data_IF_233816952897
#
_entry.id   IF_233816952897
#
_cell.length_a   1.000
_cell.length_b   1.000
_cell.length_c   1.000
_cell.angle_alpha   90.00
_cell.angle_beta   90.00
_cell.angle_gamma   90.00
#
_symmetry.space_group_name_H-M   'P 1'
#
loop_
_entity.id
_entity.type
_entity.pdbx_description
1 polymer ?
#
# COMPACT_ATOMS: atom_id res chain seq x y z
N UNK A 1 11.59 3.39 17.14
CA UNK A 1 10.80 4.16 17.65
C UNK A 1 10.31 5.96 17.22
N UNK A 2 11.92 6.27 16.80
CA UNK A 2 11.85 7.88 16.06
C UNK A 2 11.22 7.69 14.31
N UNK A 3 11.40 6.77 13.83
CA UNK A 3 10.48 6.02 12.63
C UNK A 3 9.01 6.37 12.78
N UNK A 4 8.89 6.05 13.68
CA UNK A 4 7.26 6.25 13.63
C UNK A 4 6.59 7.63 13.95
N UNK A 5 6.95 8.34 15.07
CA UNK A 5 7.13 9.36 15.22
C UNK A 5 6.83 10.49 13.72
N UNK A 6 8.04 10.20 13.21
CA UNK A 6 7.93 11.10 11.96
C UNK A 6 6.84 11.14 11.52
N UNK A 7 6.59 9.57 11.00
CA UNK A 7 5.26 9.32 10.17
C UNK A 7 3.70 10.13 10.61
N UNK A 8 3.75 10.61 12.04
CA UNK A 8 3.07 11.38 12.70
C UNK A 8 2.26 12.81 12.99
N UNK A 9 3.61 12.95 12.32
CA UNK A 9 4.40 14.62 12.31
C UNK A 9 3.05 15.07 11.19
N UNK A 10 2.20 15.86 11.44
CA UNK A 10 1.46 16.87 10.35
C UNK A 10 2.12 17.24 8.94
N UNK A 11 1.81 17.20 7.83
CA UNK A 11 1.82 17.70 6.51
C UNK A 11 1.29 19.03 6.22
N UNK A 12 1.45 19.61 4.99
CA UNK A 12 0.77 21.28 4.65
C UNK A 12 -0.89 21.37 5.26
N UNK A 13 -0.98 19.81 4.82
CA UNK A 13 -2.67 19.55 5.00
C UNK A 13 -3.14 19.50 6.50
N UNK A 14 -2.24 19.41 8.05
CA UNK A 14 -2.31 19.28 9.30
C UNK A 14 -2.57 17.85 9.12
N UNK A 15 -2.60 17.03 8.55
CA UNK A 15 -2.83 15.41 8.01
C UNK A 15 -1.49 14.63 8.17
N UNK A 16 -0.65 13.85 9.41
CA UNK A 16 -0.33 12.94 9.17
C UNK A 16 0.02 11.75 7.85
N UNK A 17 0.98 11.04 7.70
CA UNK A 17 0.91 9.96 6.47
C UNK A 17 0.36 9.04 7.22
N UNK A 18 0.09 8.50 8.77
CA UNK A 18 -0.72 7.45 9.73
C UNK A 18 -1.99 7.98 9.44
N UNK A 19 -2.63 9.38 9.36
CA UNK A 19 -3.98 9.35 9.38
C UNK A 19 -4.62 9.59 8.23
N UNK A 20 -3.72 9.82 7.19
CA UNK A 20 -4.16 9.48 5.54
C UNK A 20 -4.66 7.64 5.52
N UNK A 21 -3.54 7.31 6.49
CA UNK A 21 -3.66 5.65 5.54
C UNK A 21 -4.73 5.17 7.11
N UNK A 22 -5.15 5.75 8.11
CA UNK A 22 -6.38 5.24 8.58
C UNK A 22 -7.47 5.63 7.86
N UNK A 23 -7.58 6.65 7.41
CA UNK A 23 -8.61 7.46 6.70
C UNK A 23 -9.28 6.59 5.60
N UNK A 24 -8.28 6.02 4.66
CA UNK A 24 -8.42 5.35 3.53
C UNK A 24 -9.20 3.86 3.92
N UNK A 25 -8.65 3.27 5.19
CA UNK A 25 -8.88 2.34 5.58
C UNK A 25 -10.27 2.19 6.23
N UNK A 26 -10.62 2.82 7.18
CA UNK A 26 -11.92 3.24 7.34
C UNK A 26 -13.08 3.47 6.50
N UNK A 27 -12.79 4.24 5.51
CA UNK A 27 -13.58 4.94 4.27
C UNK A 27 -13.67 3.41 3.38
N UNK A 28 -13.22 2.32 3.05
CA UNK A 28 -13.03 1.51 2.61
C UNK A 28 -12.96 0.09 3.33
N UNK A 29 -13.45 0.03 4.67
CA UNK A 29 -13.49 -1.25 5.40
C UNK A 29 -14.84 -2.29 5.18
N UNK A 30 -15.81 -1.32 4.46
CA UNK A 30 -17.23 -2.48 4.15
C UNK A 30 -17.30 -2.85 2.81
N UNK A 31 -15.97 -2.49 2.02
CA UNK A 31 -15.60 -2.62 0.49
C UNK A 31 -15.11 -4.15 0.72
N UNK A 32 -14.51 -4.59 1.99
CA UNK A 32 -13.68 -5.76 1.40
C UNK A 32 -14.10 -6.96 2.10
N UNK A 33 -14.37 -7.93 0.82
CA UNK A 33 -14.56 -9.14 0.93
C UNK A 33 -13.58 -10.18 1.89
N UNK A 34 -14.24 -11.34 1.95
CA UNK A 34 -12.92 -12.34 2.61
C UNK A 34 -11.99 -13.09 2.28
N UNK A 35 -12.55 -13.21 0.86
CA UNK A 35 -11.67 -13.48 -0.24
C UNK A 35 -10.08 -12.42 -0.59
N UNK A 36 -10.49 -11.32 -0.53
CA UNK A 36 -9.68 -10.18 -0.72
C UNK A 36 -8.67 -9.53 0.43
N UNK A 37 -9.62 -10.08 1.86
CA UNK A 37 -9.02 -10.21 2.82
C UNK A 37 -7.52 -11.12 2.95
N UNK A 38 -7.74 -12.33 2.84
CA UNK A 38 -7.45 -13.91 2.66
C UNK A 38 -6.11 -13.53 1.20
N UNK A 39 -6.48 -12.63 0.48
CA UNK A 39 -5.32 -12.29 -0.80
C UNK A 39 -4.33 -11.74 -0.18
N UNK A 40 -4.35 -10.67 0.49
CA UNK A 40 -3.62 -9.59 1.02
C UNK A 40 -2.86 -9.93 2.38
N UNK A 41 -3.74 -10.68 2.79
CA UNK A 41 -2.43 -11.81 3.65
C UNK A 41 -1.62 -12.83 3.83
N UNK A 42 -2.04 -12.78 2.51
CA UNK A 42 -1.14 -13.98 1.52
C UNK A 42 0.41 -13.52 0.86
N UNK A 43 -0.43 -11.96 0.16
CA UNK A 43 0.50 -11.34 -0.41
C UNK A 43 1.66 -10.41 0.52
N UNK A 44 1.41 -10.42 1.86
CA UNK A 44 2.10 -9.80 2.95
C UNK A 44 2.86 -10.97 3.81
N UNK A 45 2.79 -12.82 3.47
CA UNK A 45 2.90 -13.12 4.43
C UNK A 45 4.53 -13.06 4.42
N UNK A 46 5.31 -12.94 2.89
CA UNK A 46 6.88 -12.86 2.80
C UNK A 46 7.53 -11.86 3.93
N UNK A 47 6.41 -11.25 4.32
CA UNK A 47 7.38 -9.81 5.45
C UNK A 47 7.11 -10.15 6.45
N UNK A 48 8.62 -9.98 6.96
CA UNK A 48 8.83 -10.44 8.70
C UNK A 48 7.92 -9.91 9.40
N UNK A 49 7.70 -10.54 10.32
CA UNK A 49 6.44 -11.01 11.64
C UNK A 49 6.24 -9.14 12.44
N UNK A 50 7.42 -8.97 12.88
CA UNK A 50 7.46 -7.69 13.46
C UNK A 50 7.46 -6.04 12.06
N UNK A 51 7.09 -6.32 10.87
CA UNK A 51 6.55 -5.35 10.18
C UNK A 51 5.45 -5.52 9.79
N UNK A 52 4.41 -7.12 9.21
CA UNK A 52 3.68 -7.39 8.90
C UNK A 52 2.30 -6.20 8.75
N UNK A 53 1.97 -6.26 10.19
CA UNK A 53 0.54 -5.10 10.22
C UNK A 53 1.29 -3.96 9.86
N UNK A 54 2.00 -3.24 9.59
CA UNK A 54 2.52 -1.87 9.24
C UNK A 54 2.61 -1.92 7.96
N UNK A 55 2.53 -2.86 6.95
CA UNK A 55 2.71 -3.32 5.97
C UNK A 55 1.61 -3.60 5.40
N UNK A 56 0.59 -4.37 6.03
CA UNK A 56 -0.65 -4.82 5.79
C UNK A 56 -1.70 -3.32 5.41
N UNK A 57 -1.24 -2.72 6.79
CA UNK A 57 -1.73 -1.05 6.81
C UNK A 57 -1.78 -0.41 6.10
N UNK A 58 -0.73 -0.14 5.70
CA UNK A 58 0.34 0.59 4.59
C UNK A 58 -0.59 0.36 3.10
N UNK A 59 -0.44 -1.20 2.47
CA UNK A 59 -0.92 -1.90 1.88
C UNK A 59 -2.86 -1.68 1.25
N UNK A 60 -3.08 -1.55 2.29
CA UNK A 60 -4.74 -1.74 2.74
C UNK A 60 -5.14 -0.20 2.35
N UNK A 61 -4.12 0.63 3.10
CA UNK A 61 -4.98 2.13 2.52
C UNK A 61 -4.66 2.11 1.24
N UNK A 62 -3.68 2.11 1.10
CA UNK A 62 -3.39 2.62 -0.65
C UNK A 62 -4.47 1.63 -1.71
N UNK A 63 -4.78 0.18 -1.53
CA UNK A 63 -5.73 -0.70 -2.60
C UNK A 63 -7.03 0.58 -2.19
N UNK A 64 -7.63 0.78 -0.53
CA UNK A 64 -8.94 1.83 -0.61
C UNK A 64 -8.48 3.32 -1.25
N UNK A 65 -7.32 3.71 -1.28
CA UNK A 65 -7.46 5.05 -2.06
C UNK A 65 -7.30 5.03 -4.11
N UNK A 66 -6.92 3.83 -3.98
CA UNK A 66 -7.33 3.03 -5.54
C UNK A 66 -8.57 2.84 -6.02
N UNK A 67 -9.78 2.02 -5.20
CA UNK A 67 -11.00 1.61 -5.16
C UNK A 67 -11.81 2.66 -5.21
N UNK A 68 -11.37 3.58 -4.24
CA UNK A 68 -12.31 5.27 -3.86
C UNK A 68 -12.32 5.95 -5.54
N UNK A 69 -11.16 6.29 -6.00
CA UNK A 69 -10.82 6.82 -7.02
C UNK A 69 -11.26 6.24 -8.56
N UNK A 70 -11.37 4.86 -8.32
CA UNK A 70 -12.24 3.83 -9.59
C UNK A 70 -13.36 4.19 -9.68
N UNK A 71 -14.09 4.96 -8.27
CA UNK A 71 -14.95 5.05 -7.39
C UNK A 71 -16.15 3.37 -7.18
N UNK A 72 -15.26 2.43 -7.11
CA UNK A 72 -15.74 0.69 -6.92
C UNK A 72 -16.68 1.09 -5.75
N UNK A 73 -17.75 -0.14 -5.35
CA UNK A 73 -18.33 -0.58 -4.21
C UNK A 73 -17.81 -1.55 -3.45
N UNK A 74 -16.79 -2.16 -4.26
CA UNK A 74 -16.26 -3.49 -3.87
C UNK A 74 -14.65 -3.79 -3.97
N UNK A 75 -13.65 -4.00 -3.37
CA UNK A 75 -12.45 -4.35 -3.54
C UNK A 75 -12.20 -5.60 -4.51
N UNK A 76 -12.28 -5.39 -5.40
CA UNK A 76 -11.94 -6.27 -6.21
C UNK A 76 -10.61 -6.61 -6.58
N UNK A 77 -9.92 -8.25 -6.95
CA UNK A 77 -8.55 -8.62 -7.35
C UNK A 77 -7.81 -8.13 -7.40
N UNK A 78 -8.50 -7.26 -8.79
CA UNK A 78 -7.88 -5.98 -9.92
C UNK A 78 -6.99 -4.89 -8.39
N UNK A 79 -8.21 -4.26 -8.65
CA UNK A 79 -7.69 -3.23 -7.12
C UNK A 79 -6.96 -3.62 -5.87
N UNK A 80 -6.76 -4.87 -6.03
CA UNK A 80 -6.26 -5.30 -4.63
C UNK A 80 -4.58 -5.41 -4.92
N UNK A 81 -4.52 -5.81 -6.22
CA UNK A 81 -2.71 -6.02 -7.09
C UNK A 81 -2.45 -4.30 -7.69
N UNK A 82 -3.55 -3.86 -7.85
CA UNK A 82 -2.72 -2.61 -8.32
C UNK A 82 -2.33 -1.69 -6.99
N UNK A 83 -3.41 -1.47 -5.78
CA UNK A 83 -2.51 -0.71 -4.71
C UNK A 83 -1.44 -1.72 -4.04
N UNK A 84 -0.87 -2.93 -4.18
CA UNK A 84 0.10 -3.76 -4.03
C UNK A 84 1.16 -3.11 -4.41
N UNK A 85 1.38 -3.39 -5.37
CA UNK A 85 2.02 -2.42 -6.55
C UNK A 85 2.48 -1.48 -6.09
N UNK A 86 1.68 -0.39 -6.21
CA UNK A 86 1.91 1.10 -5.89
C UNK A 86 2.15 1.32 -4.79
N UNK A 87 1.82 0.57 -3.63
CA UNK A 87 2.67 0.71 -2.21
C UNK A 87 3.64 0.32 -1.97
N UNK A 88 4.21 -1.08 -2.51
CA UNK A 88 5.42 -1.42 -2.67
C UNK A 88 6.30 -0.79 -3.57
N UNK A 89 7.93 -0.67 -2.21
CA UNK A 89 9.00 0.27 -3.11
C UNK A 89 9.46 -0.48 -4.18
N UNK A 90 9.92 0.57 -5.07
CA UNK A 90 10.84 0.16 -6.27
C UNK A 90 11.88 -0.96 -5.79
N UNK A 91 12.94 -0.97 -4.85
CA UNK A 91 13.76 -1.85 -3.96
C UNK A 91 13.15 -2.87 -3.87
N UNK A 92 11.88 -3.49 -3.42
CA UNK A 92 10.75 -4.69 -2.86
C UNK A 92 10.61 -4.91 -4.08
N UNK A 93 10.67 -4.81 -5.26
CA UNK A 93 10.23 -5.26 -6.92
C UNK A 93 10.28 -6.26 -6.90
N UNK A 94 11.09 -6.74 -6.39
CA UNK A 94 11.90 -8.43 -6.79
C UNK A 94 11.14 -9.65 -6.37
N UNK A 95 10.64 -9.16 -5.13
CA UNK A 95 9.87 -10.09 -3.89
C UNK A 95 8.67 -9.85 -4.27
N UNK A 96 8.03 -8.79 -4.83
CA UNK A 96 6.78 -8.86 -4.93
C UNK A 96 6.32 -9.33 -6.01
N UNK A 97 7.20 -9.42 -7.33
CA UNK A 97 7.02 -10.35 -8.13
C UNK A 97 7.17 -11.54 -8.44
N UNK A 98 7.93 -12.18 -7.46
CA UNK A 98 7.94 -13.40 -7.05
C UNK A 98 7.01 -13.92 -6.48
N UNK A 99 6.30 -13.40 -5.41
CA UNK A 99 4.94 -13.18 -5.09
C UNK A 99 3.62 -13.36 -5.81
N UNK A 100 3.63 -12.74 -6.82
CA UNK A 100 2.52 -12.80 -7.72
C UNK A 100 2.69 -13.69 -8.35
N UNK A 101 3.97 -14.13 -8.89
CA UNK A 101 4.30 -15.40 -9.49
C UNK A 101 4.17 -16.35 -8.58
N UNK A 102 4.34 -16.91 -8.03
CA UNK A 102 4.14 -18.15 -6.96
C UNK A 102 2.52 -17.82 -6.94
N UNK A 103 1.76 -16.90 -7.14
CA UNK A 103 0.18 -16.52 -7.05
C UNK A 103 -0.44 -17.09 -8.34
N UNK A 104 0.31 -17.26 -9.16
CA UNK A 104 -0.44 -17.35 -10.61
C UNK A 104 -0.72 -15.93 -10.88
N UNK A 105 -0.99 -15.32 -10.42
CA UNK A 105 -1.21 -13.61 -10.81
C UNK A 105 -0.06 -13.21 -11.95
N UNK A 106 -0.74 -13.14 -13.15
CA UNK A 106 0.29 -12.25 -14.41
C UNK A 106 0.49 -10.85 -13.96
N UNK A 107 1.31 -10.32 -14.11
CA UNK A 107 1.70 -8.32 -14.18
C UNK A 107 1.74 -8.14 -15.23
N UNK A 108 2.28 -8.83 -16.39
CA UNK A 108 2.04 -7.90 -17.32
C UNK A 108 0.89 -7.09 -17.64
N UNK A 109 -0.16 -7.33 -17.25
CA UNK A 109 -1.39 -6.01 -17.37
C UNK A 109 -1.05 -4.86 -16.03
N UNK A 110 0.14 -4.93 -15.27
CA UNK A 110 -0.14 -3.84 -14.31
C UNK A 110 1.55 -3.43 -14.41
N UNK A 111 2.15 -3.58 -14.98
CA UNK A 111 3.65 -2.92 -15.69
C UNK A 111 3.88 -1.87 -15.19
N UNK A 112 2.67 -0.96 -16.11
CA UNK A 112 2.55 0.39 -16.32
C UNK A 112 2.93 1.25 -14.57
N UNK A 113 1.86 0.39 -13.55
CA UNK A 113 2.00 0.58 -12.36
C UNK A 113 3.55 0.52 -11.95
N UNK A 114 4.24 -0.36 -11.68
CA UNK A 114 5.95 -0.07 -11.05
C UNK A 114 6.58 1.08 -11.29
N UNK A 115 6.17 2.20 -12.42
CA UNK A 115 7.10 3.09 -12.38
C UNK A 115 6.43 4.26 -11.27
N UNK A 116 4.77 3.98 -11.21
CA UNK A 116 4.12 5.09 -9.55
C UNK A 116 4.38 4.53 -8.03
N UNK A 117 5.44 3.38 -8.13
CA UNK A 117 6.07 2.98 -6.66
C UNK A 117 7.24 4.42 -6.25
N UNK A 118 7.58 4.22 -5.38
CA UNK A 118 7.93 5.52 -4.60
C UNK A 118 9.56 4.19 -4.68
N UNK A 119 10.68 4.94 -4.87
CA UNK A 119 11.69 4.65 -4.77
C UNK A 119 12.39 3.82 -3.45
N UNK A 120 12.51 4.22 -2.84
CA UNK A 120 12.55 3.75 -1.12
C UNK A 120 11.13 4.01 -0.17
N UNK A 121 10.89 3.83 0.73
CA UNK A 121 9.95 4.38 1.83
C UNK A 121 10.26 5.88 2.11
N UNK A 122 11.59 6.12 1.96
CA UNK A 122 11.36 7.59 1.83
C UNK A 122 12.25 7.53 0.60
N UNK A 123 11.96 9.08 -0.01
CA UNK A 123 12.37 10.10 -0.78
C UNK A 123 11.65 11.24 -0.25
N UNK A 124 12.88 12.38 -0.09
CA UNK A 124 12.65 13.51 0.54
C UNK A 124 11.40 13.91 1.17
N UNK A 125 11.64 13.08 2.71
CA UNK A 125 11.06 14.41 3.72
C UNK A 125 12.15 15.74 4.46
N UNK A 126 12.91 15.62 3.43
CA UNK A 126 13.87 16.93 4.02
C UNK A 126 13.00 18.26 2.93
N UNK A 127 13.17 17.81 1.77
CA UNK A 127 12.14 18.50 0.47
C UNK A 127 10.92 19.06 0.98
N UNK A 128 9.96 18.40 1.78
CA UNK A 128 8.53 18.37 2.30
C UNK A 128 8.66 19.55 3.87
N UNK A 129 9.43 20.00 3.75
CA UNK A 129 10.00 20.30 5.48
C UNK A 129 11.25 21.78 5.18
N UNK A 130 11.87 21.74 4.03
CA UNK A 130 12.47 22.90 3.78
C UNK A 130 11.56 23.87 3.40
N UNK A 131 11.48 25.49 3.98
CA UNK A 131 10.84 26.47 4.31
C UNK A 131 11.12 27.15 2.72
#
# INVERSE_FOLDING_TARGET
>A
MFRKFLKSLPKEDGKSVLDWQEHYVDLTKEMWRDEEKALLDELVSPVPELFRDVARQTIASKIGEVALKKKEEVITQDTLIEGYIIATPKRDHKFLRKKLKEKGIPVEPYEHLFQLSKNDYRTNWQESYKK
#
